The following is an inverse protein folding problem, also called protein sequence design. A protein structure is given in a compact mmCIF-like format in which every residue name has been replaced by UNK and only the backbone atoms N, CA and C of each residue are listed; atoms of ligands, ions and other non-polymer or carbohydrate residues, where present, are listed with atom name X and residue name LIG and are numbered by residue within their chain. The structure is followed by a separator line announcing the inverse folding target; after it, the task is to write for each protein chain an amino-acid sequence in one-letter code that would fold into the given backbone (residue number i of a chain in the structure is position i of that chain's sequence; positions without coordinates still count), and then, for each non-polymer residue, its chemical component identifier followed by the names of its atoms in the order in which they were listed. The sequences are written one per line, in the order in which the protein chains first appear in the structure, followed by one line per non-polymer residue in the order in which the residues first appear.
data_IF_191943365103
#
_entry.id   IF_191943365103
#
_cell.length_a   1.000
_cell.length_b   1.000
_cell.length_c   1.000
_cell.angle_alpha   90.00
_cell.angle_beta   90.00
_cell.angle_gamma   90.00
#
_symmetry.space_group_name_H-M   'P 1'
#
loop_
_entity.id
_entity.type
_entity.pdbx_description
1 polymer ?
#
# COMPACT_ATOMS: atom_id res chain seq x y z
N UNK A 1 10.76 19.60 4.24
CA UNK A 1 11.82 18.74 5.51
C UNK A 1 11.71 17.55 4.55
N UNK A 2 12.82 16.45 4.96
CA UNK A 2 12.88 14.92 4.97
C UNK A 2 13.08 14.49 5.85
N UNK A 3 11.97 13.63 5.88
CA UNK A 3 11.76 12.58 6.99
C UNK A 3 12.12 11.24 6.78
N UNK A 4 13.45 10.41 7.26
CA UNK A 4 13.84 9.30 6.96
C UNK A 4 13.20 8.26 7.87
N UNK A 5 13.15 7.18 7.72
CA UNK A 5 12.23 5.67 8.04
C UNK A 5 13.30 5.06 7.88
N UNK A 6 14.09 4.41 8.98
CA UNK A 6 15.04 3.18 8.53
C UNK A 6 14.91 2.11 9.42
N UNK A 7 14.60 0.53 9.01
CA UNK A 7 15.07 -0.42 9.41
C UNK A 7 16.08 -1.29 9.38
N UNK A 8 17.09 -1.21 10.30
CA UNK A 8 18.11 -1.73 10.15
C UNK A 8 18.27 -3.33 9.70
N UNK A 9 19.60 -3.69 9.51
CA UNK A 9 19.84 -5.41 9.10
C UNK A 9 19.99 -6.24 10.65
N UNK A 10 19.75 -5.48 11.62
CA UNK A 10 19.57 -6.05 13.09
C UNK A 10 18.19 -6.44 13.28
N UNK A 11 17.10 -5.60 12.44
CA UNK A 11 15.75 -5.36 12.51
C UNK A 11 15.74 -4.22 13.50
N UNK A 12 16.68 -3.45 14.37
CA UNK A 12 15.96 -2.61 14.84
C UNK A 12 15.89 -1.27 13.87
N UNK A 13 14.47 -0.55 14.61
CA UNK A 13 14.14 0.54 13.70
C UNK A 13 14.31 1.79 14.30
N UNK A 14 14.56 3.05 13.43
CA UNK A 14 14.93 4.56 14.09
C UNK A 14 13.66 4.88 14.81
N UNK A 15 12.76 4.50 14.28
CA UNK A 15 11.86 5.20 15.09
C UNK A 15 11.09 4.40 16.42
N UNK A 16 11.59 3.48 16.85
CA UNK A 16 11.91 2.71 18.17
C UNK A 16 12.70 3.34 19.29
N UNK A 17 11.39 4.55 19.84
CA UNK A 17 12.37 4.69 21.09
C UNK A 17 12.53 3.69 21.99
N UNK A 18 13.21 3.69 22.39
CA UNK A 18 14.07 2.50 23.72
C UNK A 18 13.20 3.49 24.40
N UNK A 19 12.35 3.02 25.70
CA UNK A 19 12.02 3.76 26.67
C UNK A 19 13.46 3.58 27.26
N UNK A 20 14.05 5.10 27.76
CA UNK A 20 15.36 5.05 28.48
C UNK A 20 15.25 3.81 30.12
N UNK A 21 15.86 2.96 29.82
CA UNK A 21 15.99 2.28 30.63
C UNK A 21 16.62 3.01 31.61
N UNK A 22 15.92 3.62 33.05
CA UNK A 22 16.43 3.58 34.02
C UNK A 22 17.99 4.84 34.12
N UNK A 23 17.69 6.11 34.63
CA UNK A 23 18.64 6.46 35.49
C UNK A 23 18.84 5.71 36.53
N UNK A 24 20.04 4.81 37.15
CA UNK A 24 20.10 4.07 38.20
C UNK A 24 20.17 5.39 39.43
N UNK A 25 18.73 5.05 40.16
CA UNK A 25 19.20 6.07 41.53
C UNK A 25 20.37 5.44 42.11
N UNK A 26 20.76 7.00 42.22
CA UNK A 26 21.83 6.56 43.29
C UNK A 26 21.09 6.68 44.73
N UNK A 27 21.62 5.56 45.37
CA UNK A 27 21.27 5.00 46.74
C UNK A 27 21.65 6.55 47.43
N UNK A 28 20.30 7.35 47.85
CA UNK A 28 20.19 8.37 48.87
C UNK A 28 19.17 7.22 49.85
N UNK A 29 20.21 6.99 51.00
CA UNK A 29 19.30 6.84 51.94
C UNK A 29 18.22 7.12 52.56
N UNK A 30 16.91 6.93 52.56
CA UNK A 30 16.11 7.52 53.55
C UNK A 30 15.67 6.62 54.87
N UNK A 31 16.15 6.93 55.90
CA UNK A 31 15.59 6.32 57.10
C UNK A 31 14.50 7.18 57.73
N UNK A 32 13.02 6.82 57.01
CA UNK A 32 12.13 7.49 57.95
C UNK A 32 10.93 6.73 57.47
N UNK A 33 9.89 6.26 58.36
CA UNK A 33 8.75 5.34 58.12
C UNK A 33 7.98 6.06 57.07
N UNK A 34 7.06 5.16 56.32
CA UNK A 34 5.65 5.16 56.42
C UNK A 34 4.99 6.36 55.66
N UNK A 35 5.15 6.05 54.16
CA UNK A 35 3.76 6.31 53.30
C UNK A 35 4.33 5.71 52.20
N UNK A 36 2.87 4.62 51.89
CA UNK A 36 3.00 3.93 50.48
C UNK A 36 2.57 4.89 49.16
N UNK A 37 3.42 5.48 48.52
CA UNK A 37 2.84 6.59 47.83
C UNK A 37 3.47 5.38 46.13
N UNK A 38 2.60 4.87 46.28
CA UNK A 38 2.86 4.15 44.69
C UNK A 38 2.83 5.38 43.66
N UNK A 39 4.19 5.69 43.68
CA UNK A 39 4.21 6.54 42.22
C UNK A 39 4.30 5.97 41.00
N UNK A 40 3.26 5.46 40.23
CA UNK A 40 3.27 5.22 39.11
C UNK A 40 3.91 6.88 38.09
N UNK A 41 4.80 6.74 37.98
CA UNK A 41 5.50 7.94 36.98
C UNK A 41 4.98 7.63 35.82
N UNK A 42 3.98 7.82 35.27
CA UNK A 42 3.75 7.56 34.07
C UNK A 42 4.10 9.22 33.56
N UNK A 43 4.97 8.95 32.39
CA UNK A 43 5.06 10.24 31.69
C UNK A 43 3.89 10.72 31.48
N UNK A 44 3.71 11.95 31.82
CA UNK A 44 2.15 13.12 31.31
C UNK A 44 2.23 12.14 29.45
N UNK A 45 0.60 12.20 29.12
CA UNK A 45 0.20 11.98 27.85
C UNK A 45 0.48 13.12 27.09
N UNK A 46 1.65 12.52 26.06
CA UNK A 46 2.08 13.64 25.41
C UNK A 46 0.36 13.80 23.90
N UNK A 47 -0.31 14.71 23.93
CA UNK A 47 -1.18 15.00 22.85
C UNK A 47 -0.83 15.90 21.70
N UNK A 48 -0.84 15.14 20.46
CA UNK A 48 -0.83 16.24 19.28
C UNK A 48 -2.82 17.00 19.05
N UNK A 49 -2.64 18.04 19.31
CA UNK A 49 -4.33 18.13 18.51
C UNK A 49 -3.97 18.40 17.07
N UNK A 50 -2.90 18.78 16.72
CA UNK A 50 -3.05 19.28 15.46
C UNK A 50 -1.47 19.42 14.63
N UNK A 51 -0.90 18.22 14.52
CA UNK A 51 0.49 18.19 13.96
C UNK A 51 0.52 18.39 12.33
N UNK A 52 0.91 19.62 11.98
CA UNK A 52 0.97 19.79 10.24
C UNK A 52 2.39 18.96 9.63
N UNK A 53 2.54 18.59 8.80
CA UNK A 53 3.91 18.21 7.94
C UNK A 53 3.59 18.88 6.37
N UNK A 54 4.42 19.73 6.26
CA UNK A 54 4.36 20.30 4.64
C UNK A 54 5.05 20.16 3.98
N UNK A 55 4.92 20.09 2.52
CA UNK A 55 5.77 19.49 1.79
C UNK A 55 6.68 18.74 2.05
N UNK A 56 6.78 17.54 2.48
CA UNK A 56 8.05 16.83 2.94
C UNK A 56 8.40 15.94 2.03
N UNK A 57 9.37 14.86 2.06
CA UNK A 57 9.96 14.20 1.53
C UNK A 57 10.05 12.91 2.78
N UNK A 58 9.42 11.78 2.42
CA UNK A 58 9.43 10.76 3.41
C UNK A 58 10.33 9.42 2.53
N UNK A 59 11.24 8.77 3.24
CA UNK A 59 11.95 8.02 2.64
C UNK A 59 12.12 6.99 3.94
N UNK A 60 11.27 5.61 3.52
CA UNK A 60 11.72 4.45 3.95
C UNK A 60 12.37 3.82 3.51
N UNK A 61 13.39 3.19 4.60
CA UNK A 61 14.50 1.47 3.83
C UNK A 61 14.32 0.86 5.14
N UNK A 62 14.17 -0.03 4.02
CA UNK A 62 14.20 -1.22 4.69
C UNK A 62 15.88 -2.18 4.62
N UNK A 63 16.38 -2.58 5.86
CA UNK A 63 17.97 -3.04 5.29
C UNK A 63 17.59 -4.41 5.14
N UNK A 64 16.51 -5.30 5.42
CA UNK A 64 16.26 -6.66 5.41
C UNK A 64 16.03 -6.91 4.04
N UNK A 65 15.03 -6.52 3.57
CA UNK A 65 14.38 -6.60 2.56
C UNK A 65 14.89 -5.40 1.16
N UNK A 66 15.57 -4.74 1.89
CA UNK A 66 16.61 -4.31 0.47
C UNK A 66 15.42 -3.39 -0.41
N UNK A 67 14.28 -3.00 0.65
CA UNK A 67 13.49 -2.21 -0.24
C UNK A 67 13.54 -0.75 0.35
N UNK A 68 13.40 0.16 -1.06
CA UNK A 68 13.41 1.65 -0.48
C UNK A 68 12.21 2.39 -1.03
N UNK A 69 11.06 3.05 -0.44
CA UNK A 69 10.30 3.91 -1.21
C UNK A 69 10.65 5.34 -0.62
N UNK A 70 9.56 6.00 -1.68
CA UNK A 70 9.88 7.33 -1.31
C UNK A 70 8.44 8.10 -1.71
N UNK A 71 7.99 8.88 -0.40
CA UNK A 71 6.87 9.81 -0.83
C UNK A 71 7.05 11.32 -0.79
N UNK A 72 6.95 11.86 -2.18
CA UNK A 72 7.39 13.11 -2.51
C UNK A 72 5.72 13.92 -1.92
N UNK A 73 6.24 15.38 -1.95
CA UNK A 73 5.40 16.49 -1.74
C UNK A 73 4.27 15.88 -0.32
N UNK A 74 4.62 15.11 0.48
CA UNK A 74 3.82 14.86 1.72
C UNK A 74 3.29 15.79 2.55
N UNK A 75 2.32 16.57 2.39
CA UNK A 75 1.63 17.55 3.37
C UNK A 75 0.51 16.64 3.85
N UNK A 76 0.25 16.57 5.59
CA UNK A 76 -0.51 15.32 6.21
C UNK A 76 -1.22 16.85 7.34
N UNK A 77 -2.11 16.56 7.74
CA UNK A 77 -1.95 16.73 9.22
C UNK A 77 -2.67 15.34 10.63
N UNK A 78 -2.15 15.90 11.41
CA UNK A 78 -2.44 14.61 12.05
C UNK A 78 -2.81 14.87 13.36
N UNK A 79 -3.50 14.60 14.12
CA UNK A 79 -4.39 14.53 15.43
C UNK A 79 -3.88 13.39 15.81
N UNK A 80 -3.52 13.28 17.53
CA UNK A 80 -3.62 12.22 18.23
C UNK A 80 -3.53 12.49 19.82
N UNK A 81 -4.63 11.48 20.36
CA UNK A 81 -5.09 12.07 21.75
C UNK A 81 -3.65 11.64 22.60
N UNK A 82 -2.91 10.77 22.27
CA UNK A 82 -1.53 10.35 22.91
C UNK A 82 -0.27 9.54 22.44
N UNK A 83 0.38 9.16 22.77
CA UNK A 83 1.57 8.54 21.89
C UNK A 83 1.00 7.23 21.75
N UNK A 84 0.07 6.34 22.37
CA UNK A 84 -0.39 5.34 22.33
C UNK A 84 -1.94 5.22 21.56
N UNK A 85 -2.38 6.22 20.92
CA UNK A 85 -3.24 6.24 20.63
C UNK A 85 -4.48 7.18 20.98
N UNK A 86 -5.78 6.93 20.09
CA UNK A 86 -6.00 7.32 19.10
C UNK A 86 -5.47 7.92 18.01
N UNK A 87 -5.08 8.01 16.58
CA UNK A 87 -4.50 8.93 16.04
C UNK A 87 -4.97 8.99 14.84
N UNK A 88 -5.59 9.74 14.26
CA UNK A 88 -6.05 10.60 12.46
C UNK A 88 -5.02 10.94 12.16
N UNK A 89 -4.60 10.77 10.34
CA UNK A 89 -4.17 11.44 9.96
C UNK A 89 -4.28 11.27 8.54
N UNK A 90 -4.57 12.48 8.06
CA UNK A 90 -5.09 13.19 6.79
C UNK A 90 -4.31 13.69 5.93
N UNK A 91 -3.82 13.55 4.67
CA UNK A 91 -2.87 13.67 3.91
C UNK A 91 -3.02 13.64 1.64
N UNK A 92 -2.02 14.21 1.43
CA UNK A 92 -1.68 13.82 0.56
C UNK A 92 0.15 13.76 0.07
N UNK A 93 0.19 13.23 -1.15
CA UNK A 93 1.68 12.76 -1.51
C UNK A 93 1.67 12.51 -2.68
N UNK A 94 3.07 12.07 -3.35
CA UNK A 94 2.67 11.12 -4.66
C UNK A 94 4.24 10.39 -4.38
N UNK A 95 3.48 9.02 -4.74
CA UNK A 95 4.30 8.04 -4.76
C UNK A 95 4.95 7.28 -5.92
N UNK A 96 6.38 7.13 -6.31
CA UNK A 96 6.49 7.27 -8.11
C UNK A 96 5.92 7.70 -9.33
N UNK A 97 5.98 9.24 -8.55
CA UNK A 97 5.01 10.21 -9.84
C UNK A 97 3.35 10.21 -9.24
N UNK A 98 2.88 9.43 -8.80
CA UNK A 98 1.63 9.45 -8.76
C UNK A 98 0.88 9.86 -7.94
N UNK A 99 0.27 10.91 -7.58
CA UNK A 99 -0.31 11.31 -6.47
C UNK A 99 -1.50 10.98 -5.76
N UNK A 100 -1.38 11.10 -4.52
CA UNK A 100 -2.35 10.41 -4.08
C UNK A 100 -2.90 11.06 -2.88
N UNK A 101 -4.09 10.92 -2.00
CA UNK A 101 -4.69 11.37 -0.80
C UNK A 101 -4.81 9.95 0.16
N UNK A 102 -4.64 10.37 1.36
CA UNK A 102 -5.06 9.56 2.08
C UNK A 102 -5.90 9.79 3.66
N UNK A 103 -6.51 8.72 4.04
CA UNK A 103 -6.90 9.29 5.42
C UNK A 103 -6.33 8.02 6.21
N UNK A 104 -5.40 7.77 7.21
CA UNK A 104 -5.29 7.10 7.86
C UNK A 104 -5.68 7.01 9.70
N UNK A 105 -6.66 6.25 10.10
CA UNK A 105 -7.09 6.04 11.89
C UNK A 105 -6.40 4.90 11.69
N UNK A 106 -5.81 5.15 13.17
CA UNK A 106 -5.24 4.22 13.83
C UNK A 106 -5.61 4.25 15.56
N UNK A 107 -6.22 3.05 15.83
CA UNK A 107 -6.92 2.82 17.12
C UNK A 107 -5.63 2.89 18.45
N UNK A 108 -6.20 3.04 19.66
CA UNK A 108 -5.82 2.87 20.66
C UNK A 108 -5.07 1.49 20.74
N UNK A 109 -3.78 1.67 21.31
CA UNK A 109 -2.60 0.59 21.32
C UNK A 109 -2.83 -0.43 22.47
N UNK A 110 -3.65 -2.28 22.23
CA UNK A 110 -4.36 -2.40 23.06
C UNK A 110 -3.46 -3.86 23.78
N UNK A 111 -3.05 -3.40 25.24
CA UNK A 111 -2.25 -4.15 25.46
C UNK A 111 -0.56 -4.19 25.45
N UNK A 112 -0.34 -3.20 24.64
CA UNK A 112 0.78 -3.71 24.00
C UNK A 112 1.10 -4.16 22.76
N UNK A 113 0.49 -5.08 22.32
CA UNK A 113 0.02 -6.06 21.44
C UNK A 113 -0.55 -5.84 19.95
N UNK A 114 -1.61 -4.95 20.04
CA UNK A 114 -2.58 -4.97 19.03
C UNK A 114 -2.94 -3.79 18.76
N UNK A 115 -2.54 -3.17 17.52
CA UNK A 115 -3.79 -2.02 17.00
C UNK A 115 -4.42 -2.19 16.09
N UNK A 116 -5.57 -1.84 15.91
CA UNK A 116 -6.56 -1.63 15.02
C UNK A 116 -5.97 -0.47 14.50
N UNK A 117 -6.72 -0.49 12.76
CA UNK A 117 -5.90 0.65 11.83
C UNK A 117 -7.16 0.71 10.95
N UNK A 118 -7.33 1.97 10.20
CA UNK A 118 -8.37 1.48 8.65
C UNK A 118 -7.51 3.01 7.92
N UNK A 119 -7.03 2.73 6.76
CA UNK A 119 -6.20 3.27 5.91
C UNK A 119 -7.27 3.37 4.50
N UNK A 120 -7.72 4.49 4.46
CA UNK A 120 -8.23 5.11 2.57
C UNK A 120 -7.41 6.10 1.96
N UNK A 121 -7.04 5.47 0.58
CA UNK A 121 -5.95 5.88 -0.17
C UNK A 121 -7.04 6.42 -1.58
N UNK A 122 -6.49 7.15 -2.22
CA UNK A 122 -7.59 8.03 -3.39
C UNK A 122 -6.19 8.22 -4.38
N UNK A 123 -5.85 7.47 -5.84
CA UNK A 123 -4.84 7.93 -6.53
C UNK A 123 -5.86 8.76 -7.99
N UNK A 124 -5.21 9.69 -8.67
CA UNK A 124 -5.83 10.03 -9.22
C UNK A 124 -5.61 9.10 -10.97
N UNK A 125 -4.70 8.78 -11.34
CA UNK A 125 -4.30 7.68 -12.10
C UNK A 125 -5.40 6.29 -12.01
N UNK A 126 -6.62 6.35 -13.02
CA UNK A 126 -7.52 5.41 -13.08
C UNK A 126 -8.58 5.26 -12.34
N UNK A 127 -8.21 6.24 -11.41
CA UNK A 127 -9.34 6.55 -10.39
C UNK A 127 -9.56 5.76 -8.73
N UNK A 128 -8.49 5.60 -8.56
CA UNK A 128 -8.30 4.18 -7.71
C UNK A 128 -8.84 4.95 -6.75
N UNK A 129 -9.27 4.11 -5.72
CA UNK A 129 -9.68 3.94 -4.32
C UNK A 129 -9.68 2.63 -3.83
N UNK A 130 -8.77 2.69 -2.78
CA UNK A 130 -8.39 1.82 -1.27
C UNK A 130 -8.83 2.30 -0.47
N UNK A 131 -8.90 0.89 0.68
CA UNK A 131 -9.62 0.98 1.66
C UNK A 131 -8.52 -0.77 2.33
N UNK A 132 -7.92 -0.31 3.25
CA UNK A 132 -7.27 -1.43 4.46
C UNK A 132 -7.50 -1.48 5.86
N UNK A 133 -8.89 -2.12 6.39
CA UNK A 133 -8.91 -2.11 7.84
C UNK A 133 -9.24 -3.49 8.37
N UNK A 134 -8.17 -3.24 9.86
CA UNK A 134 -8.05 -4.27 10.36
C UNK A 134 -7.21 -4.27 11.66
N UNK A 135 -6.40 -5.33 12.19
CA UNK A 135 -5.53 -5.13 13.25
C UNK A 135 -4.35 -5.66 12.71
N UNK A 136 -3.02 -4.87 13.76
CA UNK A 136 -1.80 -5.52 13.84
C UNK A 136 -1.99 -6.05 15.18
N UNK A 137 -1.44 -7.33 15.18
CA UNK A 137 -1.52 -8.25 16.38
C UNK A 137 0.41 -8.95 16.19
N UNK A 138 0.76 -9.13 17.58
CA UNK A 138 1.82 -9.70 18.34
C UNK A 138 2.88 -8.43 18.10
N UNK A 139 2.70 -7.31 17.91
CA UNK A 139 4.04 -6.47 17.58
C UNK A 139 5.22 -6.74 18.04
N UNK A 140 5.33 -6.44 19.17
CA UNK A 140 7.06 -7.36 19.82
C UNK A 140 8.06 -8.60 19.09
N UNK A 141 6.81 -9.09 18.65
CA UNK A 141 7.52 -10.64 18.52
C UNK A 141 7.45 -10.73 16.26
N UNK A 142 6.79 -11.36 15.92
CA UNK A 142 6.23 -11.39 14.99
C UNK A 142 4.73 -11.04 14.32
N UNK A 143 5.19 -9.62 13.90
CA UNK A 143 4.04 -9.09 13.11
C UNK A 143 2.86 -9.51 12.32
N UNK A 144 1.13 -9.30 12.97
CA UNK A 144 0.50 -9.93 11.70
C UNK A 144 -0.40 -9.44 11.42
N UNK A 145 -0.67 -8.92 10.72
CA UNK A 145 -1.93 -8.66 9.95
C UNK A 145 -2.96 -8.85 9.32
N UNK A 146 -4.49 -8.64 10.46
CA UNK A 146 -5.49 -9.38 9.87
C UNK A 146 -6.78 -8.40 9.77
N UNK A 147 -7.24 -8.54 8.73
CA UNK A 147 -8.52 -7.35 8.34
C UNK A 147 -8.44 -7.34 7.03
N UNK A 148 -9.43 -6.55 6.07
CA UNK A 148 -9.90 -6.26 4.72
C UNK A 148 -8.86 -5.55 4.26
N UNK A 149 -9.09 -5.75 2.80
CA UNK A 149 -8.93 -4.60 1.52
C UNK A 149 -9.65 -5.32 0.32
N UNK A 150 -9.84 -3.42 0.13
CA UNK A 150 -10.84 -3.75 -1.01
C UNK A 150 -9.76 -2.52 -1.85
N UNK A 151 -10.26 -2.76 -3.19
CA UNK A 151 -9.22 -1.30 -4.14
C UNK A 151 -10.38 -1.68 -5.38
N UNK A 152 -10.71 -0.40 -5.63
CA UNK A 152 -11.62 -0.23 -6.97
C UNK A 152 -11.10 0.77 -7.45
N UNK A 153 -11.40 0.48 -9.16
CA UNK A 153 -10.76 2.30 -10.28
C UNK A 153 -11.62 1.85 -11.13
N UNK A 154 -11.84 3.12 -12.14
CA UNK A 154 -12.28 3.20 -13.19
C UNK A 154 -11.71 2.56 -14.33
N UNK A 155 -9.93 2.41 -14.55
CA UNK A 155 -9.16 2.00 -15.75
C UNK A 155 -7.65 1.29 -15.02
N UNK A 156 -7.70 0.04 -14.79
CA UNK A 156 -6.90 -0.81 -14.54
C UNK A 156 -5.26 -0.49 -15.14
N UNK A 157 -5.58 -0.03 -16.84
CA UNK A 157 -4.29 0.11 -17.65
C UNK A 157 -3.56 1.52 -16.91
N UNK A 158 -4.70 2.91 -16.79
CA UNK A 158 -3.90 3.52 -16.33
C UNK A 158 -3.12 3.42 -15.10
N UNK A 159 -3.68 2.92 -14.46
CA UNK A 159 -3.37 2.18 -12.71
C UNK A 159 -2.12 1.80 -12.94
N UNK A 160 -1.83 1.09 -13.43
CA UNK A 160 -0.96 0.06 -14.04
C UNK A 160 0.58 0.64 -14.38
N UNK A 161 0.26 1.28 -15.59
CA UNK A 161 1.03 2.01 -15.93
C UNK A 161 1.82 3.28 -15.58
N UNK A 162 0.96 4.17 -14.36
CA UNK A 162 1.31 4.78 -13.53
C UNK A 162 2.12 4.38 -12.72
N UNK A 163 2.12 3.41 -12.18
CA UNK A 163 2.91 2.24 -11.13
C UNK A 163 4.25 1.96 -11.46
N UNK A 164 4.00 1.28 -12.96
CA UNK A 164 4.81 0.41 -13.62
C UNK A 164 6.27 1.52 -14.39
N UNK A 165 5.43 2.46 -14.85
CA UNK A 165 6.61 3.32 -15.93
C UNK A 165 6.45 2.59 -17.88
N UNK A 166 5.44 1.55 -17.50
CA UNK A 166 5.33 0.74 -18.87
C UNK A 166 3.77 0.55 -19.43
N UNK A 167 4.05 1.05 -20.72
CA UNK A 167 2.78 0.55 -21.21
C UNK A 167 2.42 -0.96 -20.83
N UNK A 168 0.63 -0.73 -20.53
CA UNK A 168 0.17 -2.04 -20.15
C UNK A 168 -0.76 -2.01 -21.45
N UNK A 169 -1.30 -3.58 -21.67
CA UNK A 169 -2.23 -4.12 -22.47
C UNK A 169 -3.21 -3.18 -22.43
N UNK A 170 -4.32 -2.35 -23.70
CA UNK A 170 -5.28 -1.72 -23.93
C UNK A 170 -6.40 -2.63 -23.09
N UNK A 171 -6.84 -3.69 -23.46
CA UNK A 171 -7.39 -4.56 -22.71
C UNK A 171 -8.10 -4.49 -21.65
N UNK A 172 -6.71 -4.00 -20.41
CA UNK A 172 -6.91 -3.76 -19.06
C UNK A 172 -7.57 -2.43 -18.75
N UNK A 173 -7.65 -1.67 -20.28
CA UNK A 173 -8.49 -0.22 -19.97
C UNK A 173 -9.87 -0.22 -19.70
N UNK A 174 -9.93 -0.98 -17.77
CA UNK A 174 -11.49 -1.62 -18.22
C UNK A 174 -11.52 -0.91 -16.31
N UNK A 175 -13.02 -0.84 -15.79
CA UNK A 175 -13.37 -0.73 -14.38
C UNK A 175 -13.08 -1.94 -13.50
N UNK A 176 -11.92 -1.74 -12.41
CA UNK A 176 -11.54 -3.26 -11.78
C UNK A 176 -12.25 -3.19 -9.88
N UNK A 177 -12.09 -3.98 -10.11
CA UNK A 177 -12.00 -4.30 -8.30
C UNK A 177 -11.64 -5.50 -7.96
N UNK A 178 -11.06 -5.53 -6.37
CA UNK A 178 -10.71 -6.40 -5.81
C UNK A 178 -10.98 -6.42 -4.31
N UNK A 179 -11.33 -6.98 -3.76
CA UNK A 179 -11.77 -7.19 -2.84
C UNK A 179 -11.58 -8.61 -1.82
N UNK A 180 -11.08 -8.81 -0.58
CA UNK A 180 -11.33 -10.20 0.48
C UNK A 180 -10.76 -9.61 1.66
N UNK A 181 -10.60 -11.02 2.49
CA UNK A 181 -9.84 -10.95 3.70
C UNK A 181 -8.44 -11.51 3.26
N UNK A 182 -7.33 -10.03 3.87
CA UNK A 182 -6.54 -10.31 4.35
C UNK A 182 -5.48 -10.96 5.85
N UNK A 183 -4.67 -12.12 5.68
CA UNK A 183 -3.82 -12.29 6.75
C UNK A 183 -2.37 -12.04 6.16
N UNK A 184 -1.24 -11.25 6.73
CA UNK A 184 -0.19 -11.17 6.59
C UNK A 184 0.87 -11.03 7.52
N UNK A 185 2.07 -11.63 7.24
CA UNK A 185 3.06 -11.56 8.26
C UNK A 185 4.09 -11.38 7.06
N UNK A 186 5.88 -11.08 7.94
CA UNK A 186 6.29 -10.92 7.00
C UNK A 186 6.99 -11.82 5.60
N UNK A 187 6.52 -13.36 6.24
CA UNK A 187 6.92 -14.25 5.00
C UNK A 187 5.84 -14.61 4.42
N UNK A 188 4.82 -14.01 4.28
CA UNK A 188 3.29 -14.70 3.58
C UNK A 188 2.21 -13.27 3.83
N UNK A 189 1.57 -13.41 2.73
CA UNK A 189 0.43 -13.08 2.26
C UNK A 189 -1.00 -13.86 1.91
N UNK A 190 -1.94 -14.05 2.62
CA UNK A 190 -2.97 -14.89 2.27
C UNK A 190 -4.07 -13.94 2.15
N UNK A 191 -5.16 -14.11 0.97
CA UNK A 191 -6.07 -13.73 0.84
C UNK A 191 -7.41 -14.62 0.75
N UNK A 192 -8.27 -14.89 1.33
CA UNK A 192 -9.50 -15.75 1.41
C UNK A 192 -10.85 -14.70 0.93
N UNK A 193 -11.63 -15.70 0.37
CA UNK A 193 -13.11 -14.73 -0.26
C UNK A 193 -12.49 -13.61 -1.20
N UNK A 194 -11.55 -13.88 -2.08
CA UNK A 194 -11.32 -12.77 -2.83
C UNK A 194 -12.10 -12.73 -3.77
N UNK A 195 -12.66 -11.56 -4.39
CA UNK A 195 -13.87 -11.13 -5.04
C UNK A 195 -12.79 -10.55 -5.90
N UNK A 196 -12.86 -10.65 -7.18
CA UNK A 196 -12.59 -9.81 -8.52
C UNK A 196 -12.90 -9.59 -9.52
N UNK A 197 -13.37 -8.37 -9.89
CA UNK A 197 -14.02 -7.59 -11.26
C UNK A 197 -12.93 -6.83 -12.33
N UNK A 198 -13.15 -7.26 -13.49
CA UNK A 198 -12.43 -7.03 -14.34
C UNK A 198 -13.48 -6.32 -15.70
N UNK A 199 -14.01 -5.11 -16.14
CA UNK A 199 -15.31 -4.73 -16.20
C UNK A 199 -16.40 -5.87 -16.31
N UNK A 200 -17.09 -6.56 -16.92
CA UNK A 200 -17.55 -7.32 -16.76
C UNK A 200 -17.97 -8.77 -16.50
N UNK A 201 -16.06 -8.97 -16.61
CA UNK A 201 -15.55 -10.27 -16.12
C UNK A 201 -15.26 -10.50 -14.20
N UNK A 202 -15.37 -11.97 -13.49
CA UNK A 202 -15.98 -11.83 -12.56
C UNK A 202 -15.11 -13.11 -11.72
N UNK A 203 -14.50 -13.33 -11.06
CA UNK A 203 -14.04 -14.05 -10.36
C UNK A 203 -13.68 -14.05 -9.02
N UNK A 204 -13.58 -15.50 -8.00
CA UNK A 204 -13.47 -15.24 -6.62
C UNK A 204 -12.65 -16.84 -6.50
N UNK A 205 -12.41 -16.51 -5.25
CA UNK A 205 -11.32 -17.81 -4.49
C UNK A 205 -10.69 -17.29 -3.70
N UNK A 206 -9.35 -18.11 -3.28
CA UNK A 206 -8.52 -17.53 -2.72
C UNK A 206 -6.81 -17.17 -3.45
N UNK A 207 -6.12 -16.58 -2.29
CA UNK A 207 -4.77 -15.75 -2.96
C UNK A 207 -3.47 -16.18 -2.09
N UNK A 208 -2.48 -16.71 -2.04
CA UNK A 208 -1.49 -17.16 -1.02
C UNK A 208 0.05 -16.38 -1.81
N UNK A 209 0.38 -15.72 -1.38
CA UNK A 209 1.58 -14.83 -1.73
C UNK A 209 2.92 -15.27 -0.64
N UNK A 210 3.99 -16.07 -0.91
CA UNK A 210 4.78 -16.54 0.15
C UNK A 210 5.89 -15.29 -0.21
N UNK A 211 6.45 -15.10 0.53
CA UNK A 211 7.76 -14.06 0.36
C UNK A 211 9.08 -14.17 0.78
N UNK A 212 9.36 -15.63 0.34
CA UNK A 212 10.69 -16.06 0.43
C UNK A 212 11.51 -15.87 -0.34
N UNK A 213 12.86 -15.92 -0.65
CA UNK A 213 13.86 -15.59 -1.80
C UNK A 213 13.53 -15.58 -3.44
N UNK A 214 12.65 -16.47 -3.40
CA UNK A 214 11.45 -16.41 -5.01
C UNK A 214 10.35 -16.00 -4.61
N UNK A 215 9.94 -15.05 -4.63
CA UNK A 215 8.17 -14.97 -4.73
C UNK A 215 7.47 -15.58 -4.98
N UNK A 216 6.54 -16.96 -4.40
CA UNK A 216 5.67 -17.26 -5.37
C UNK A 216 4.18 -17.32 -4.95
N UNK A 217 3.03 -16.94 -5.83
CA UNK A 217 1.77 -17.15 -6.51
C UNK A 217 1.66 -18.10 -6.17
N UNK A 218 0.07 -18.24 -5.38
CA UNK A 218 -0.59 -19.28 -5.48
C UNK A 218 -2.52 -19.02 -5.08
N UNK A 219 -2.80 -19.09 -6.85
CA UNK A 219 -3.80 -19.08 -6.45
C UNK A 219 -4.99 -20.03 -7.01
N UNK A 220 -5.97 -20.08 -6.59
CA UNK A 220 -7.10 -21.05 -6.95
C UNK A 220 -8.55 -20.17 -6.77
N UNK A 221 -9.08 -19.78 -7.98
CA UNK A 221 -10.15 -18.75 -8.45
C UNK A 221 -11.23 -19.68 -9.25
N UNK A 222 -12.68 -19.16 -9.16
CA UNK A 222 -13.22 -19.80 -10.04
C UNK A 222 -14.18 -18.42 -10.85
N UNK A 223 -13.93 -18.56 -12.04
CA UNK A 223 -14.00 -17.19 -12.92
C UNK A 223 -15.91 -17.82 -13.38
N UNK A 224 -16.79 -17.34 -12.52
CA UNK A 224 -18.19 -17.15 -13.10
C UNK A 224 -18.33 -16.73 -14.45
N UNK A 225 -18.10 -15.25 -14.89
CA UNK A 225 -18.44 -14.73 -16.13
C UNK A 225 -16.75 -13.96 -16.69
N UNK A 226 -16.52 -14.51 -18.28
CA UNK A 226 -15.64 -13.61 -18.57
C UNK A 226 -16.61 -13.23 -20.28
N UNK A 227 -16.08 -11.80 -20.22
CA UNK A 227 -16.13 -11.00 -20.98
C UNK A 227 -15.07 -11.52 -22.22
N UNK A 228 -15.01 -12.08 -23.39
CA UNK A 228 -13.92 -12.55 -24.18
C UNK A 228 -13.95 -11.57 -25.63
N UNK A 229 -14.98 -10.71 -25.66
CA UNK A 229 -14.81 -9.60 -26.31
C UNK A 229 -14.66 -8.48 -25.71
N UNK A 230 -14.20 -8.05 -24.91
CA UNK A 230 -13.68 -7.15 -23.93
C UNK A 230 -12.41 -7.48 -24.18
N UNK A 231 -11.88 -8.97 -23.90
CA UNK A 231 -10.59 -9.53 -24.18
C UNK A 231 -9.53 -9.05 -25.16
N UNK A 232 -10.61 -9.34 -26.11
CA UNK A 232 -9.94 -9.54 -27.94
C UNK A 232 -10.42 -8.19 -28.24
N UNK A 233 -11.25 -7.55 -28.14
CA UNK A 233 -11.36 -6.33 -28.88
C UNK A 233 -10.11 -5.34 -28.60
N UNK A 234 -9.49 -4.53 -29.70
CA UNK A 234 -9.10 -3.07 -29.70
C UNK A 234 -10.14 -2.37 -29.61
N UNK A 235 -10.23 -1.60 -28.11
CA UNK A 235 -10.87 -0.49 -27.81
C UNK A 235 -10.69 0.56 -29.17
N UNK A 236 -11.56 0.85 -30.32
CA UNK A 236 -11.46 1.70 -31.32
C UNK A 236 -11.54 3.06 -30.44
N UNK A 237 -10.47 3.81 -30.44
CA UNK A 237 -10.27 5.41 -30.13
C UNK A 237 -11.58 6.21 -30.75
N UNK A 238 -12.65 6.41 -29.95
CA UNK A 238 -13.38 7.08 -30.65
C UNK A 238 -13.18 8.46 -31.39
N UNK A 239 -12.11 8.45 -31.96
CA UNK A 239 -12.01 10.07 -32.49
C UNK A 239 -13.09 10.76 -32.36
N UNK A 240 -13.64 11.82 -32.12
CA UNK A 240 -14.51 12.63 -32.73
C UNK A 240 -13.86 13.45 -33.58
N UNK A 241 -14.22 12.92 -35.25
CA UNK A 241 -13.97 13.49 -36.22
C UNK A 241 -15.39 14.32 -36.56
N UNK A 242 -15.15 15.65 -36.62
CA UNK A 242 -15.41 16.74 -37.27
C UNK A 242 -15.32 16.37 -38.51
N UNK A 243 -16.46 16.58 -39.34
CA UNK A 243 -16.24 15.81 -41.20
C UNK A 243 -15.18 17.17 -41.66
N UNK A 244 -15.01 16.41 -42.23
CA UNK A 244 -13.77 16.98 -43.67
C UNK A 244 -13.88 16.36 -44.70
N UNK A 245 -14.41 16.84 -45.75
CA UNK A 245 -14.36 16.06 -46.92
C UNK A 245 -13.07 15.01 -47.60
N UNK A 246 -14.09 14.01 -48.63
CA UNK A 246 -13.30 13.15 -48.76
C UNK A 246 -12.18 13.47 -49.95
N UNK A 247 -11.08 13.52 -50.19
CA UNK A 247 -9.86 13.53 -51.36
C UNK A 247 -8.86 12.70 -51.52
N UNK A 248 -8.61 11.49 -52.24
CA UNK A 248 -7.34 10.70 -52.18
C UNK A 248 -6.42 10.32 -51.60
N UNK A 249 -6.78 8.94 -51.68
CA UNK A 249 -6.04 8.26 -50.63
C UNK A 249 -5.60 6.77 -51.52
N UNK A 250 -4.09 7.37 -52.03
CA UNK A 250 -3.83 5.97 -52.97
C UNK A 250 -3.24 4.90 -51.99
N UNK A 251 -3.73 3.48 -52.29
CA UNK A 251 -3.34 2.24 -51.49
C UNK A 251 -2.21 1.79 -51.08
N UNK A 252 -1.53 1.79 -50.04
CA UNK A 252 -0.34 1.00 -50.11
C UNK A 252 -0.09 -0.55 -49.60
N UNK A 253 0.42 -1.07 -51.06
CA UNK A 253 0.68 -2.86 -50.79
C UNK A 253 0.74 -3.28 -49.65
N UNK A 254 0.15 -4.22 -48.92
CA UNK A 254 0.75 -5.32 -47.87
C UNK A 254 1.48 -6.34 -47.90
N UNK A 255 2.93 -6.12 -47.55
CA UNK A 255 3.63 -7.40 -47.20
C UNK A 255 2.71 -8.20 -46.56
N UNK A 256 3.35 -9.08 -46.51
CA UNK A 256 2.96 -10.48 -45.22
C UNK A 256 4.13 -10.35 -44.41
N UNK A 257 4.03 -10.33 -43.08
CA UNK A 257 4.64 -10.30 -41.67
C UNK A 257 4.75 -11.55 -41.51
N UNK A 258 6.04 -12.30 -41.48
CA UNK A 258 6.33 -13.65 -41.05
C UNK A 258 6.21 -13.89 -39.32
N UNK A 259 6.08 -14.84 -39.76
CA UNK A 259 5.41 -15.64 -37.58
C UNK A 259 6.67 -16.07 -37.71
N UNK A 260 7.52 -15.62 -36.54
CA UNK A 260 8.64 -15.70 -35.91
C UNK A 260 8.92 -15.49 -34.91
N UNK A 261 8.79 -15.45 -33.33
CA UNK A 261 9.42 -15.08 -32.72
C UNK A 261 8.76 -15.33 -31.30
N UNK A 262 9.37 -16.23 -30.41
CA UNK A 262 8.89 -16.75 -28.76
C UNK A 262 8.71 -15.74 -28.36
N UNK A 263 7.39 -15.34 -27.14
CA UNK A 263 7.06 -14.19 -26.37
C UNK A 263 7.98 -14.68 -25.25
N UNK A 264 9.20 -14.15 -24.78
CA UNK A 264 10.01 -14.04 -23.74
C UNK A 264 9.48 -13.15 -22.68
N UNK A 265 8.93 -13.34 -21.91
CA UNK A 265 8.82 -12.02 -20.26
C UNK A 265 9.49 -12.17 -20.18
N UNK A 266 10.18 -10.85 -20.09
CA UNK A 266 11.53 -10.21 -19.58
C UNK A 266 10.74 -9.51 -17.89
N UNK A 267 11.11 -10.02 -17.17
CA UNK A 267 10.88 -9.31 -15.66
C UNK A 267 12.00 -8.21 -15.87
N UNK A 268 11.26 -7.24 -15.22
CA UNK A 268 12.37 -5.64 -15.21
C UNK A 268 13.13 -6.01 -14.26
N UNK A 269 14.54 -5.70 -14.36
CA UNK A 269 15.86 -5.84 -13.12
C UNK A 269 15.79 -4.92 -12.58
N UNK A 270 15.00 -5.74 -10.88
CA UNK A 270 14.85 -4.65 -9.96
C UNK A 270 13.87 -5.29 -8.92
N UNK A 271 14.20 -6.97 -8.93
CA UNK A 271 13.47 -7.94 -7.97
C UNK A 271 14.66 -8.83 -7.78
N UNK A 272 15.74 -8.61 -8.05
CA UNK A 272 16.69 -9.63 -7.56
C UNK A 272 17.16 -9.13 -6.13
#
# INVERSE_FOLDING_TARGET
PVIYLERLSDGSANWEFKAMKGATRRDLNPTTSGATIASRSAAPPIAFDNLSIENATLIYRDSISSVTERIEKLSARIAAASLQGPMETIGTGTVRGVPLTFNLNVGEIIHQRTVPFNLRAGAVAGKVKGQVGGMLVNLTEMPKFKGNVKVEGEDLAAALSSLSGTGVPSMLAQSFYVGGDVTATVAEVKMANVDIGLGETRASGDLRLDMGDKPRVNARLEVRKVDLDALVAPKSVSTLTGARTAKDITTPKMEPLSAKAPFRLTLPKGLE
#
